data_IF_542820739523
#
_entry.id   IF_542820739523
#
_cell.length_a   1.000
_cell.length_b   1.000
_cell.length_c   1.000
_cell.angle_alpha   90.00
_cell.angle_beta   90.00
_cell.angle_gamma   90.00
#
_symmetry.space_group_name_H-M   'P 1'
#
loop_
_entity.id
_entity.type
_entity.pdbx_description
1 polymer ?
#
# COMPACT_ATOMS: atom_id res chain seq x y z
N UNK A 1 -1.21 -6.73 7.53
CA UNK A 1 -0.47 -6.34 8.37
C UNK A 1 -1.38 -5.74 8.98
N UNK A 2 -1.23 -6.29 10.21
CA UNK A 2 -2.15 -5.68 11.78
C UNK A 2 -1.23 -4.69 12.46
N UNK A 3 -0.01 -4.40 12.50
CA UNK A 3 0.37 -3.14 12.94
C UNK A 3 1.90 -3.61 14.09
N UNK A 4 2.67 -2.85 14.25
CA UNK A 4 3.89 -3.53 14.83
C UNK A 4 3.84 -3.26 16.56
N UNK A 5 4.50 -3.94 17.25
CA UNK A 5 4.57 -3.93 18.65
C UNK A 5 5.42 -2.54 19.26
N UNK A 6 4.81 -1.85 20.27
CA UNK A 6 5.44 -0.28 20.70
C UNK A 6 6.90 -0.96 20.98
N UNK A 7 6.97 -1.53 21.81
CA UNK A 7 8.69 -1.88 22.29
C UNK A 7 9.56 -1.86 20.87
N UNK A 8 9.08 -2.68 19.91
CA UNK A 8 10.11 -2.70 18.58
C UNK A 8 10.32 -1.11 17.97
N UNK A 9 9.28 -0.50 17.80
CA UNK A 9 9.30 0.93 17.63
C UNK A 9 10.43 2.00 18.90
N UNK A 10 10.02 1.97 19.67
CA UNK A 10 10.26 2.05 20.99
C UNK A 10 11.74 2.04 21.02
N UNK A 11 12.34 0.85 20.85
CA UNK A 11 13.83 0.39 20.22
C UNK A 11 14.69 1.32 19.26
N UNK A 12 13.50 1.18 17.92
CA UNK A 12 14.55 1.50 16.99
C UNK A 12 14.54 3.24 17.09
N UNK A 13 13.47 3.99 17.49
CA UNK A 13 13.90 5.27 18.29
C UNK A 13 15.12 5.61 19.23
N UNK A 14 14.99 4.80 19.94
CA UNK A 14 16.29 4.90 20.76
C UNK A 14 17.51 4.82 19.76
N UNK A 15 17.85 3.24 19.67
CA UNK A 15 18.67 2.92 18.42
C UNK A 15 19.17 4.41 17.33
N UNK A 16 17.94 4.99 17.06
CA UNK A 16 18.01 6.08 15.59
C UNK A 16 18.87 7.45 16.83
N UNK A 17 17.99 8.07 17.84
CA UNK A 17 18.65 9.01 18.81
C UNK A 17 19.38 9.29 19.51
N UNK A 18 19.78 7.92 20.17
CA UNK A 18 20.72 7.61 21.04
C UNK A 18 20.49 8.04 22.43
N UNK A 19 18.82 7.92 22.48
CA UNK A 19 18.07 8.35 23.53
C UNK A 19 17.03 7.64 24.43
N UNK A 20 16.97 7.56 25.28
CA UNK A 20 15.85 6.40 26.31
C UNK A 20 14.80 7.06 26.15
N UNK A 21 13.66 6.20 25.28
CA UNK A 21 12.32 6.58 25.36
C UNK A 21 11.67 6.09 26.63
N UNK A 22 11.27 6.87 27.81
CA UNK A 22 10.80 6.55 28.85
C UNK A 22 9.47 7.45 29.16
N UNK A 23 8.62 6.72 28.82
CA UNK A 23 7.13 7.37 29.68
C UNK A 23 7.38 8.20 30.83
N UNK A 24 7.76 7.53 31.62
CA UNK A 24 7.58 7.98 33.02
C UNK A 24 8.60 9.66 33.24
N UNK A 25 9.17 9.99 32.58
CA UNK A 25 9.71 10.84 31.83
C UNK A 25 9.53 11.85 31.15
N UNK A 26 8.36 11.74 30.84
CA UNK A 26 7.41 12.35 29.85
C UNK A 26 5.99 12.96 30.82
N UNK A 27 6.16 11.83 32.00
CA UNK A 27 4.83 12.48 32.73
C UNK A 27 3.34 11.44 32.21
N UNK A 28 3.95 10.32 31.50
CA UNK A 28 2.82 9.48 30.94
C UNK A 28 3.19 8.33 31.75
N UNK A 29 1.90 7.46 32.09
CA UNK A 29 2.25 6.49 33.03
C UNK A 29 2.14 5.45 32.46
N UNK A 30 2.33 4.98 31.38
CA UNK A 30 2.42 3.68 30.11
C UNK A 30 2.87 4.03 28.97
N UNK A 31 3.54 2.65 28.28
CA UNK A 31 3.77 2.96 27.21
C UNK A 31 2.41 2.78 25.92
N UNK A 32 1.09 2.46 26.44
CA UNK A 32 0.21 2.97 25.87
C UNK A 32 -0.06 4.20 26.24
N UNK A 33 -0.09 5.16 27.04
CA UNK A 33 -0.25 6.74 27.24
C UNK A 33 0.84 7.17 26.39
N UNK A 34 1.93 6.82 26.35
CA UNK A 34 2.64 7.45 25.18
C UNK A 34 2.90 7.19 23.98
N UNK A 35 2.37 5.72 23.45
CA UNK A 35 1.60 5.61 22.22
C UNK A 35 0.90 6.79 21.43
N UNK A 36 0.03 6.89 22.94
CA UNK A 36 -1.64 7.59 22.37
C UNK A 36 -0.94 8.87 22.49
N UNK A 37 -0.46 9.71 23.37
CA UNK A 37 -0.28 10.98 23.32
C UNK A 37 1.09 11.49 22.64
N UNK A 38 2.25 10.39 21.84
CA UNK A 38 2.97 11.30 21.24
C UNK A 38 2.76 11.12 19.73
N UNK A 39 1.69 10.16 19.38
CA UNK A 39 1.95 9.55 17.87
C UNK A 39 -0.05 9.70 17.44
N UNK A 40 -0.66 10.48 17.83
CA UNK A 40 -2.59 10.63 17.99
C UNK A 40 -2.57 11.00 16.77
N UNK A 41 -1.80 11.97 15.61
CA UNK A 41 -2.03 12.35 14.48
C UNK A 41 -1.55 11.51 13.55
N UNK A 42 -0.49 10.29 13.96
CA UNK A 42 -0.37 9.59 13.03
C UNK A 42 -0.27 7.90 13.19
N UNK A 43 -0.85 7.67 13.99
CA UNK A 43 -1.31 6.27 14.29
C UNK A 43 -2.27 6.27 15.08
N UNK A 44 -2.82 4.71 14.29
CA UNK A 44 -3.93 4.34 15.38
C UNK A 44 -3.67 3.06 16.19
N UNK A 45 -4.39 2.62 17.46
CA UNK A 45 -4.12 1.89 18.17
C UNK A 45 -4.82 0.27 17.57
N UNK A 46 -3.80 -0.58 17.33
CA UNK A 46 -4.52 -2.11 16.46
C UNK A 46 -5.10 -3.18 17.80
N UNK A 47 -4.25 -3.18 18.40
CA UNK A 47 -4.61 -3.87 20.38
C UNK A 47 -4.00 -3.01 21.13
N UNK A 48 -5.16 -2.91 22.44
CA UNK A 48 -4.40 -2.25 23.96
C UNK A 48 -5.05 -2.84 24.65
N UNK A 49 -4.85 -4.42 24.51
CA UNK A 49 -4.98 -5.62 25.66
C UNK A 49 -3.65 -5.11 26.94
N UNK A 50 -2.90 -5.43 25.79
CA UNK A 50 -1.37 -5.06 26.78
C UNK A 50 -0.96 -3.32 26.45
N UNK A 51 -1.02 -3.76 27.81
CA UNK A 51 -0.83 -1.60 28.03
C UNK A 51 0.71 -1.15 28.22
N UNK A 52 1.48 -2.58 28.43
CA UNK A 52 3.07 -2.21 28.33
C UNK A 52 3.78 -2.13 27.08
N UNK A 53 2.67 -3.17 26.13
CA UNK A 53 3.39 -3.18 24.97
C UNK A 53 2.48 -3.30 23.66
N UNK A 54 1.72 -1.84 23.40
CA UNK A 54 0.51 -2.20 22.27
C UNK A 54 0.70 -2.61 20.87
N UNK A 55 0.10 -2.82 20.28
CA UNK A 55 -0.09 -2.77 18.76
C UNK A 55 -0.46 -1.94 18.32
N UNK A 56 0.72 -0.87 17.53
CA UNK A 56 0.24 0.60 16.61
C UNK A 56 0.34 0.17 15.23
N UNK A 57 -0.84 0.56 14.43
CA UNK A 57 -0.36 0.60 13.60
C UNK A 57 -0.64 2.47 12.84
N UNK A 58 -0.43 2.67 11.38
CA UNK A 58 -0.36 4.14 10.55
C UNK A 58 -1.65 4.59 10.54
N UNK A 59 -2.38 5.35 10.88
CA UNK A 59 -3.34 5.74 10.29
C UNK A 59 -3.71 5.44 9.34
N UNK A 60 -4.92 5.82 8.66
CA UNK A 60 -5.22 5.01 7.04
C UNK A 60 -5.16 6.62 5.83
N UNK A 61 -5.53 7.75 6.31
CA UNK A 61 -4.90 8.89 5.77
C UNK A 61 -3.30 9.22 5.47
N UNK A 62 -2.41 8.68 7.10
CA UNK A 62 -1.27 9.10 6.43
C UNK A 62 -0.72 7.81 5.72
N UNK A 63 -1.48 6.66 5.29
CA UNK A 63 -0.75 5.50 4.90
C UNK A 63 -1.29 5.74 3.40
N UNK A 64 -2.35 6.23 3.16
CA UNK A 64 -2.96 6.70 1.62
C UNK A 64 -2.36 8.16 1.06
N UNK A 65 -1.18 8.94 2.26
CA UNK A 65 -1.13 10.29 1.97
C UNK A 65 1.03 9.78 1.65
N UNK A 66 1.33 9.51 -0.36
CA UNK A 66 2.59 9.95 -0.61
C UNK A 66 3.71 10.34 0.46
N UNK A 67 4.57 9.82 0.86
CA UNK A 67 6.04 10.36 1.37
C UNK A 67 7.06 9.93 0.78
N UNK A 68 7.82 11.20 0.63
CA UNK A 68 9.32 10.75 -0.08
C UNK A 68 10.17 9.68 0.14
N UNK A 69 10.42 8.45 0.20
CA UNK A 69 11.32 7.26 0.92
C UNK A 69 10.66 6.75 1.91
N UNK A 70 9.69 7.13 2.64
CA UNK A 70 8.66 6.41 3.10
C UNK A 70 7.88 4.71 2.55
N UNK A 71 8.58 3.96 2.96
CA UNK A 71 7.61 2.99 2.31
C UNK A 71 6.70 2.13 3.67
N UNK A 72 6.38 3.59 4.54
CA UNK A 72 5.30 3.39 5.34
C UNK A 72 3.60 3.56 4.73
N UNK A 73 3.72 4.41 3.96
CA UNK A 73 2.67 4.69 3.16
C UNK A 73 2.47 3.77 1.43
N UNK A 74 3.05 2.35 1.96
CA UNK A 74 3.07 1.23 1.02
C UNK A 74 1.34 1.41 -0.12
N UNK A 75 -0.01 1.70 0.96
CA UNK A 75 -1.13 1.25 0.09
C UNK A 75 -1.36 2.48 -0.44
N UNK A 76 -0.63 3.76 -0.27
CA UNK A 76 -0.30 5.00 -1.27
C UNK A 76 0.14 4.09 -2.75
N UNK A 77 0.89 3.63 -2.12
CA UNK A 77 1.86 2.99 -3.54
C UNK A 77 1.19 1.80 -4.37
N UNK A 78 0.68 1.03 -4.18
CA UNK A 78 -0.42 0.23 -4.46
C UNK A 78 -1.52 0.63 -4.97
N UNK A 79 -2.30 1.44 -4.73
CA UNK A 79 -3.06 2.05 -5.47
C UNK A 79 -2.52 2.75 -6.60
N UNK A 80 -1.59 2.95 -6.64
CA UNK A 80 -0.77 4.29 -7.54
C UNK A 80 0.00 3.26 -9.03
N UNK A 81 0.08 2.10 -8.09
CA UNK A 81 0.37 1.01 -9.70
C UNK A 81 -0.56 0.28 -10.03
N UNK A 82 -1.76 0.36 -9.66
CA UNK A 82 -3.01 -0.12 -9.79
C UNK A 82 -3.56 0.98 -10.69
N UNK A 83 -3.44 2.21 -10.73
CA UNK A 83 -3.90 3.11 -11.46
C UNK A 83 -2.77 3.14 -12.85
N UNK A 84 -1.56 3.27 -12.42
CA UNK A 84 -0.65 2.98 -13.83
C UNK A 84 -0.96 1.75 -14.36
N UNK A 85 -1.26 0.22 -13.93
CA UNK A 85 -1.08 -0.58 -15.28
C UNK A 85 -2.69 -0.63 -15.62
N UNK A 86 -3.80 0.37 -15.20
CA UNK A 86 -5.23 0.12 -15.80
C UNK A 86 -4.58 1.56 -16.66
N UNK A 87 -3.98 2.73 -16.96
CA UNK A 87 -4.01 3.85 -17.50
C UNK A 87 -2.81 2.92 -18.55
N UNK A 88 -1.73 2.64 -18.74
CA UNK A 88 -0.56 2.30 -19.26
C UNK A 88 -0.63 0.65 -19.98
N UNK A 89 -0.92 -0.01 -19.16
CA UNK A 89 -1.05 -1.19 -19.72
C UNK A 89 -1.94 -2.06 -20.68
N UNK A 90 -1.58 -2.99 -21.09
CA UNK A 90 -2.16 -3.54 -22.77
C UNK A 90 -3.57 -4.24 -22.19
N UNK A 91 -4.36 -4.15 -22.37
CA UNK A 91 -5.45 -5.45 -22.22
C UNK A 91 -4.44 -6.52 -22.70
N UNK A 92 -5.09 -7.62 -21.96
CA UNK A 92 -4.68 -9.29 -22.21
C UNK A 92 -5.58 -9.55 -23.07
N UNK A 93 -5.13 -9.97 -24.01
CA UNK A 93 -5.80 -10.86 -24.95
C UNK A 93 -6.15 -12.33 -24.72
N UNK A 94 -7.41 -11.89 -23.90
CA UNK A 94 -8.15 -13.33 -23.51
C UNK A 94 -7.45 -14.59 -24.53
N UNK A 95 -6.42 -16.02 -24.37
CA UNK A 95 -6.58 -16.65 -25.29
C UNK A 95 -7.58 -17.20 -26.14
N UNK A 96 -8.12 -17.61 -27.09
CA UNK A 96 -10.01 -18.09 -27.38
C UNK A 96 -9.79 -19.31 -26.58
N UNK A 97 -10.09 -19.27 -25.53
CA UNK A 97 -10.49 -20.49 -24.78
C UNK A 97 -11.76 -21.53 -25.58
N UNK A 98 -11.04 -22.78 -26.31
CA UNK A 98 -11.79 -23.86 -26.77
C UNK A 98 -13.16 -24.00 -26.37
N UNK A 99 -14.49 -23.69 -26.84
CA UNK A 99 -15.39 -23.55 -26.68
C UNK A 99 -15.29 -25.14 -25.38
N UNK A 100 -15.27 -24.99 -23.77
CA UNK A 100 -16.03 -26.27 -23.14
C UNK A 100 -17.04 -25.69 -22.95
N UNK A 101 -18.51 -25.59 -23.26
CA UNK A 101 -19.63 -25.46 -22.59
C UNK A 101 -19.80 -26.06 -20.97
N UNK A 102 -19.77 -24.93 -20.26
CA UNK A 102 -20.51 -25.22 -18.58
C UNK A 102 -20.97 -23.43 -18.23
N UNK A 103 -22.15 -23.43 -18.85
CA UNK A 103 -22.97 -22.50 -18.05
C UNK A 103 -22.69 -22.42 -16.61
N UNK A 104 -21.88 -21.16 -16.43
CA UNK A 104 -22.32 -20.44 -14.29
C UNK A 104 -22.96 -19.44 -15.05
N UNK A 105 -23.91 -18.57 -14.58
CA UNK A 105 -24.58 -17.25 -14.81
C UNK A 105 -23.83 -15.79 -13.91
N UNK A 106 -23.36 -15.48 -14.86
CA UNK A 106 -23.21 -14.13 -15.04
C UNK A 106 -22.49 -13.26 -14.43
N UNK A 107 -21.19 -13.71 -14.54
CA UNK A 107 -19.97 -12.70 -14.22
C UNK A 107 -19.47 -12.22 -15.15
N UNK A 108 -19.81 -11.22 -15.70
CA UNK A 108 -18.73 -10.02 -17.12
C UNK A 108 -17.22 -10.81 -16.88
N UNK A 109 -16.47 -10.68 -18.06
CA UNK A 109 -15.30 -11.17 -17.89
C UNK A 109 -14.11 -10.50 -17.49
N UNK A 110 -13.86 -10.97 -16.67
CA UNK A 110 -12.76 -10.24 -15.77
C UNK A 110 -11.87 -9.41 -16.60
N UNK A 111 -11.85 -8.12 -17.13
CA UNK A 111 -10.56 -7.59 -18.20
C UNK A 111 -9.18 -7.19 -17.10
N UNK A 112 -8.45 -8.28 -17.73
CA UNK A 112 -7.09 -8.09 -16.89
C UNK A 112 -6.02 -6.84 -17.98
N UNK A 113 -5.32 -6.05 -17.62
CA UNK A 113 -4.28 -4.96 -18.53
C UNK A 113 -2.75 -5.68 -17.70
N UNK A 114 -1.89 -5.88 -19.00
CA UNK A 114 -0.97 -6.07 -18.47
C UNK A 114 0.22 -5.26 -18.58
N UNK A 115 1.26 -4.85 -17.57
CA UNK A 115 2.44 -3.68 -18.07
C UNK A 115 3.41 -4.24 -17.57
N UNK A 116 4.66 -3.82 -18.73
CA UNK A 116 5.93 -4.69 -18.46
C UNK A 116 6.76 -3.53 -17.52
N UNK A 117 7.62 -5.04 -16.32
CA UNK A 117 7.48 -3.96 -15.27
C UNK A 117 8.94 -2.81 -15.75
N UNK A 118 9.62 -3.38 -16.64
CA UNK A 118 10.77 -2.39 -17.03
C UNK A 118 9.87 -0.82 -17.65
N UNK A 119 8.51 -0.76 -17.48
CA UNK A 119 8.31 0.75 -17.78
C UNK A 119 7.84 1.44 -17.13
N UNK A 120 7.41 0.48 -15.21
CA UNK A 120 7.33 1.14 -14.50
C UNK A 120 8.17 2.74 -13.62
N UNK A 121 9.23 2.09 -13.50
CA UNK A 121 10.16 3.02 -13.11
C UNK A 121 9.75 4.94 -13.64
N UNK A 122 9.66 5.05 -14.44
CA UNK A 122 9.44 6.50 -15.09
C UNK A 122 7.82 6.81 -14.85
N UNK A 123 7.11 5.83 -14.66
CA UNK A 123 5.34 5.90 -14.36
C UNK A 123 5.19 6.67 -12.88
N UNK A 124 6.49 5.59 -11.88
CA UNK A 124 6.47 5.88 -10.70
C UNK A 124 6.78 7.28 -10.50
N UNK A 125 7.47 7.63 -11.38
CA UNK A 125 8.37 9.11 -11.41
C UNK A 125 7.43 10.28 -11.24
N UNK A 126 6.61 10.00 -12.87
CA UNK A 126 5.46 11.12 -12.94
C UNK A 126 4.20 10.46 -12.00
N UNK A 127 3.80 9.57 -11.39
CA UNK A 127 2.36 9.80 -10.79
C UNK A 127 2.13 9.94 -9.49
N UNK A 128 3.24 9.22 -8.70
CA UNK A 128 3.81 8.75 -6.96
C UNK A 128 4.77 10.35 -6.75
N UNK A 129 6.08 10.30 -7.31
CA UNK A 129 6.95 11.10 -6.61
C UNK A 129 8.10 11.42 -7.38
N UNK A 130 8.34 12.88 -7.87
CA UNK A 130 8.96 13.04 -9.07
C UNK A 130 10.92 12.43 -8.88
N UNK A 131 11.01 12.37 -7.42
CA UNK A 131 12.33 11.81 -7.55
C UNK A 131 12.17 10.21 -7.20
N UNK A 132 11.48 8.99 -7.52
CA UNK A 132 11.56 8.36 -7.49
C UNK A 132 12.58 7.23 -7.77
N UNK A 133 13.08 6.82 -6.37
CA UNK A 133 14.44 5.34 -7.00
C UNK A 133 14.29 4.99 -6.15
N UNK A 134 13.94 3.66 -6.97
CA UNK A 134 13.55 2.26 -5.81
C UNK A 134 14.92 1.79 -4.83
N UNK A 135 16.10 2.35 -5.64
CA UNK A 135 17.83 1.87 -4.60
C UNK A 135 17.72 2.97 -3.52
N UNK A 136 16.56 4.45 -3.32
CA UNK A 136 17.17 5.17 -1.98
C UNK A 136 16.04 4.51 -0.82
N UNK A 137 15.01 3.24 -1.24
CA UNK A 137 13.77 2.75 -0.63
C UNK A 137 14.43 1.84 0.69
N UNK A 138 13.48 1.97 2.06
CA UNK A 138 14.12 1.30 2.92
C UNK A 138 12.93 1.37 3.75
N UNK A 139 12.83 -0.07 4.60
CA UNK A 139 11.50 0.18 5.70
C UNK A 139 11.95 -0.92 6.61
N UNK A 140 11.66 -0.88 7.74
CA UNK A 140 12.11 -1.60 8.97
C UNK A 140 11.17 -3.06 8.87
N UNK A 141 11.44 -4.48 9.22
CA UNK A 141 10.91 -5.50 9.39
C UNK A 141 9.89 -5.48 10.95
N UNK A 142 8.73 -6.28 11.16
CA UNK A 142 8.35 -6.50 12.08
C UNK A 142 8.96 -6.60 13.29
N UNK A 143 10.09 -6.83 13.06
CA UNK A 143 11.81 -7.66 13.77
C UNK A 143 12.42 -5.89 14.18
N UNK A 144 11.70 -5.10 13.45
CA UNK A 144 13.03 -3.96 13.38
C UNK A 144 13.83 -3.88 12.02
N UNK A 145 14.21 -5.04 12.18
CA UNK A 145 15.29 -4.32 10.40
C UNK A 145 15.29 -3.98 9.66
N UNK A 146 16.10 -3.52 9.25
CA UNK A 146 16.16 -2.57 8.31
C UNK A 146 16.55 -3.06 7.29
N UNK A 147 15.44 -3.13 5.74
CA UNK A 147 15.36 -4.06 4.69
C UNK A 147 15.58 -2.63 3.54
N UNK A 148 16.23 -2.97 2.94
CA UNK A 148 16.89 -2.17 1.72
C UNK A 148 16.04 -2.53 0.47
N UNK A 149 15.86 -1.55 -0.40
CA UNK A 149 15.28 -2.05 -1.56
C UNK A 149 16.28 -2.21 -2.76
N UNK A 150 16.46 -3.12 -3.61
CA UNK A 150 17.64 -2.37 -4.77
C UNK A 150 17.08 -2.76 -6.07
N UNK A 151 16.15 -3.24 -6.45
CA UNK A 151 15.76 -3.39 -7.33
C UNK A 151 13.60 -3.58 -7.67
N UNK A 152 13.78 -2.82 -9.17
CA UNK A 152 11.91 -2.68 -9.05
C UNK A 152 11.20 -3.85 -8.73
N UNK A 153 12.00 -5.25 -9.27
CA UNK A 153 11.05 -6.14 -8.39
C UNK A 153 11.32 -7.03 -7.59
N UNK A 154 12.18 -6.33 -6.21
CA UNK A 154 11.98 -6.33 -4.77
C UNK A 154 10.51 -5.40 -4.07
N UNK A 155 10.83 -4.08 -4.79
CA UNK A 155 9.99 -2.91 -4.17
C UNK A 155 8.13 -4.02 -4.80
N UNK A 156 8.08 -4.36 -6.48
CA UNK A 156 6.77 -4.82 -5.98
C UNK A 156 6.36 -6.48 -5.51
N UNK A 157 7.44 -6.80 -5.45
CA UNK A 157 7.11 -8.28 -4.62
C UNK A 157 6.99 -7.86 -3.11
N UNK A 158 7.32 -6.96 -2.52
CA UNK A 158 7.33 -6.90 -1.15
C UNK A 158 5.79 -6.25 -0.96
N UNK A 159 5.66 -4.97 -1.71
CA UNK A 159 4.28 -4.70 -1.93
C UNK A 159 2.74 -5.32 -2.04
N UNK A 160 3.19 -6.26 -2.86
CA UNK A 160 2.39 -7.21 -3.51
C UNK A 160 2.07 -8.27 -2.11
N UNK A 161 3.23 -8.79 -1.05
CA UNK A 161 3.29 -9.42 -0.34
C UNK A 161 2.78 -9.01 1.24
N UNK A 162 2.72 -7.46 1.16
CA UNK A 162 2.12 -6.98 2.15
C UNK A 162 0.53 -6.62 1.90
N UNK A 163 0.27 -6.21 0.14
CA UNK A 163 -0.84 -6.45 0.47
C UNK A 163 -2.00 -7.87 0.74
N UNK A 164 -0.99 -8.87 0.26
CA UNK A 164 -1.91 -10.28 0.70
C UNK A 164 -1.79 -10.39 2.47
N UNK A 165 -0.57 -9.86 3.13
CA UNK A 165 -0.88 -9.85 4.59
C UNK A 165 -1.60 -9.00 5.00
N UNK A 166 -1.91 -7.86 4.52
CA UNK A 166 -3.39 -7.05 4.81
C UNK A 166 -4.80 -7.63 4.53
N UNK A 167 -5.13 -8.30 3.26
CA UNK A 167 -5.89 -9.19 3.20
C UNK A 167 -6.28 -10.35 3.82
N UNK A 168 -5.27 -11.10 4.28
CA UNK A 168 -5.56 -12.47 5.58
C UNK A 168 -6.33 -11.80 6.25
N UNK A 169 -5.23 -11.08 6.88
CA UNK A 169 -5.38 -10.02 8.12
C UNK A 169 -7.00 -9.27 8.30
N UNK A 170 -7.86 -9.49 7.44
CA UNK A 170 -8.41 -8.54 7.43
C UNK A 170 -9.47 -9.85 7.69
N UNK A 171 -9.48 -11.07 6.90
CA UNK A 171 -10.62 -11.95 7.52
C UNK A 171 -10.28 -12.68 8.52
N UNK A 172 -9.23 -11.87 9.33
CA UNK A 172 -9.39 -12.21 11.04
C UNK A 172 -10.01 -11.40 11.73
N UNK A 173 -10.41 -9.89 11.17
CA UNK A 173 -11.00 -8.98 11.84
C UNK A 173 -11.89 -8.39 11.77
N UNK A 174 -12.77 -8.03 12.53
CA UNK A 174 -14.63 -7.33 12.33
C UNK A 174 -14.40 -6.16 11.20
N UNK A 175 -15.64 -6.65 10.61
CA UNK A 175 -15.56 -6.50 8.95
C UNK A 175 -15.85 -4.43 8.77
N UNK A 176 -15.31 -3.63 9.61
CA UNK A 176 -15.42 -2.33 9.42
C UNK A 176 -14.12 -2.05 8.31
N UNK A 177 -14.81 -2.02 6.95
CA UNK A 177 -13.87 -2.10 5.55
C UNK A 177 -13.13 -0.57 5.70
N UNK A 178 -12.08 0.12 5.79
CA UNK A 178 -11.20 1.11 6.08
C UNK A 178 -10.59 1.54 4.39
N UNK A 179 -10.15 3.06 4.30
CA UNK A 179 -9.82 3.39 2.95
C UNK A 179 -8.21 2.33 2.35
N UNK A 180 -7.36 1.91 3.26
CA UNK A 180 -6.40 1.39 2.96
C UNK A 180 -7.17 -0.40 2.20
N UNK A 181 -7.99 -0.67 2.91
CA UNK A 181 -8.67 -1.92 2.16
C UNK A 181 -9.62 -1.40 0.86
N UNK A 182 -9.80 -0.70 0.49
CA UNK A 182 -10.58 -0.32 -0.19
C UNK A 182 -9.06 -0.08 -1.63
N UNK A 183 -8.31 0.89 -1.06
CA UNK A 183 -7.06 0.56 -2.17
C UNK A 183 -6.34 -0.52 -2.52
N UNK A 184 -6.36 -1.60 -1.44
CA UNK A 184 -5.59 -2.82 -1.79
C UNK A 184 -6.80 -3.45 -2.51
N UNK A 185 -7.93 -3.63 -2.45
CA UNK A 185 -8.85 -4.68 -3.41
C UNK A 185 -8.24 -5.16 -4.54
N UNK A 186 -7.80 -3.95 -5.48
CA UNK A 186 -7.62 -4.83 -7.17
C UNK A 186 -6.50 -5.79 -7.03
N UNK A 187 -6.44 -6.95 -7.43
CA UNK A 187 -5.53 -7.71 -7.42
C UNK A 187 -4.68 -7.35 -8.57
N UNK A 188 -3.02 -7.40 -8.46
CA UNK A 188 -2.15 -7.08 -8.56
C UNK A 188 -1.09 -8.34 -8.49
N UNK A 189 -0.43 -8.53 -9.44
CA UNK A 189 0.07 -9.45 -9.79
C UNK A 189 1.60 -9.51 -10.58
N UNK A 190 2.25 -10.29 -10.44
CA UNK A 190 4.09 -10.24 -11.00
C UNK A 190 4.01 -11.69 -11.50
N UNK A 191 3.99 -11.37 -12.87
CA UNK A 191 4.57 -13.05 -13.56
C UNK A 191 5.70 -12.65 -14.45
N UNK A 192 6.69 -13.91 -14.83
CA UNK A 192 7.11 -13.82 -16.36
C UNK A 192 6.40 -13.20 -17.37
N UNK A 193 6.96 -12.31 -18.29
CA UNK A 193 6.46 -12.34 -19.61
C UNK A 193 6.97 -13.54 -20.59
N UNK A 194 5.57 -13.69 -21.45
CA UNK A 194 6.15 -14.83 -22.32
C UNK A 194 6.48 -13.99 -23.53
N UNK A 195 6.73 -12.74 -24.00
CA UNK A 195 6.99 -12.30 -25.02
C UNK A 195 8.47 -11.54 -24.66
N UNK A 196 8.73 -11.16 -23.71
CA UNK A 196 9.96 -10.54 -23.37
C UNK A 196 10.82 -11.32 -22.22
N UNK A 197 12.10 -11.04 -22.10
CA UNK A 197 12.68 -11.08 -21.04
C UNK A 197 13.18 -10.11 -19.97
N UNK A 198 11.80 -10.21 -19.29
CA UNK A 198 11.08 -8.95 -18.45
C UNK A 198 9.99 -9.63 -17.74
N UNK A 199 9.68 -8.94 -16.29
CA UNK A 199 8.24 -8.97 -15.92
C UNK A 199 7.49 -8.50 -16.24
N UNK A 200 6.07 -8.77 -15.91
CA UNK A 200 4.53 -8.29 -16.65
C UNK A 200 4.04 -7.97 -15.16
N UNK A 201 3.42 -6.79 -14.45
CA UNK A 201 2.54 -6.58 -13.62
C UNK A 201 1.01 -6.63 -14.04
N UNK A 202 0.62 -7.71 -13.72
CA UNK A 202 -0.61 -7.37 -14.42
C UNK A 202 -1.90 -7.36 -13.00
N UNK A 203 -3.29 -6.04 -13.86
CA UNK A 203 -4.31 -5.64 -12.73
C UNK A 203 -5.14 -6.64 -13.28
N UNK A 204 -5.82 -7.67 -12.62
CA UNK A 204 -7.36 -8.47 -12.66
C UNK A 204 -8.63 -7.34 -11.91
N UNK A 205 -9.33 -6.45 -13.08
CA UNK A 205 -10.38 -5.79 -12.82
C UNK A 205 -11.69 -6.65 -13.11
N UNK A 206 -12.04 -6.76 -11.72
CA UNK A 206 -13.46 -7.24 -12.04
C UNK A 206 -14.62 -6.13 -12.40
N UNK A 207 -15.31 -6.41 -13.79
CA UNK A 207 -16.14 -5.67 -14.04
C UNK A 207 -17.35 -5.50 -13.19
N UNK A 208 -17.41 -4.44 -12.96
CA UNK A 208 -18.81 -4.21 -11.90
C UNK A 208 -18.70 -3.11 -10.96
N UNK A 209 -17.33 -2.88 -10.92
CA UNK A 209 -16.98 -1.02 -9.75
C UNK A 209 -17.14 -0.27 -10.61
N UNK A 210 -17.82 0.71 -10.81
CA UNK A 210 -17.92 1.75 -12.02
C UNK A 210 -16.65 2.83 -11.00
N UNK A 211 -15.67 3.18 -11.36
CA UNK A 211 -14.79 4.11 -10.56
C UNK A 211 -15.60 5.39 -11.45
N UNK A 212 -15.94 5.93 -10.58
CA UNK A 212 -16.58 7.27 -10.78
C UNK A 212 -15.41 8.16 -11.04
N UNK A 213 -14.80 8.63 -12.34
CA UNK A 213 -13.75 10.03 -12.06
C UNK A 213 -14.14 11.00 -11.52
N UNK A 214 -13.22 11.79 -10.32
CA UNK A 214 -13.80 12.51 -9.83
C UNK A 214 -13.84 13.91 -11.01
N UNK A 215 -15.38 14.61 -11.46
CA UNK A 215 -15.25 15.76 -11.80
C UNK A 215 -14.51 16.83 -11.82
N UNK A 216 -13.26 17.72 -12.37
CA UNK A 216 -12.67 18.78 -11.81
C UNK A 216 -13.71 19.98 -11.98
N UNK A 217 -13.64 20.70 -11.51
CA UNK A 217 -14.64 21.81 -10.95
C UNK A 217 -14.21 22.86 -12.04
N UNK A 218 -14.89 22.73 -12.63
CA UNK A 218 -15.21 23.48 -13.82
C UNK A 218 -15.13 25.31 -12.82
N UNK A 219 -14.39 25.92 -13.90
CA UNK A 219 -14.20 27.15 -13.69
C UNK A 219 -14.61 28.47 -12.80
N UNK A 220 -13.55 28.86 -12.10
CA UNK A 220 -14.18 30.10 -11.68
C UNK A 220 -14.21 31.49 -12.61
N UNK A 221 -15.71 32.17 -11.98
CA UNK A 221 -16.56 33.51 -12.36
C UNK A 221 -14.98 34.22 -12.06
N UNK A 222 -15.18 34.92 -13.47
CA UNK A 222 -14.48 36.36 -14.02
C UNK A 222 -14.58 37.70 -12.61
N UNK A 223 -13.47 38.11 -12.29
CA UNK A 223 -14.05 39.61 -11.38
C UNK A 223 -14.12 40.52 -12.96
N UNK A 224 -15.16 40.62 -12.28
CA UNK A 224 -15.63 42.23 -13.37
C UNK A 224 -15.02 43.55 -12.11
N UNK A 225 -14.05 44.24 -13.17
CA UNK A 225 -13.30 45.86 -12.86
C UNK A 225 -14.69 46.44 -11.73
#
# INVERSE_FOLDING_TARGET
MGGIQWRVLARKYEERHATRLDPAALGLTSPLAAATALLWDVLRLVDADDADNPVVAVEDAVAMAPRQGSLGTWPSLYQTLCKIVLSHGTPEQQPEAESTHTSAPWSGPAVAYDLLLSRLKPLLQMRWHANFDESSLRYLSEEGTLVRIRKMKHLVQAVLRWRDQRVAWRATVSPKVTAVDEAVRPALELRASKRHNDLVLRLIHAEGQHVQEPALPSALPARAC
#
